data_IF_617167094561
#
_entry.id   IF_617167094561
#
_cell.length_a   1.000
_cell.length_b   1.000
_cell.length_c   1.000
_cell.angle_alpha   90.00
_cell.angle_beta   90.00
_cell.angle_gamma   90.00
#
_symmetry.space_group_name_H-M   'P 1'
#
loop_
_entity.id
_entity.type
_entity.pdbx_description
1 polymer ?
#
# COMPACT_ATOMS: atom_id res chain seq x y z
N UNK A 1 4.89 16.35 -4.05
CA UNK A 1 4.33 16.86 -4.49
C UNK A 1 3.93 17.63 -4.15
N UNK A 2 3.59 17.45 -4.32
CA UNK A 2 2.92 17.60 -4.54
C UNK A 2 2.76 18.41 -5.04
N UNK A 3 2.25 18.29 -4.53
CA UNK A 3 2.30 18.83 -5.93
C UNK A 3 1.89 19.56 -6.46
N UNK A 4 1.91 19.96 -6.74
CA UNK A 4 1.06 20.36 -7.30
C UNK A 4 0.89 21.10 -7.07
N UNK A 5 1.20 21.52 -6.62
CA UNK A 5 0.35 21.96 -6.73
C UNK A 5 0.08 22.96 -6.63
N UNK A 6 0.19 23.10 -7.05
CA UNK A 6 -0.52 23.82 -7.36
C UNK A 6 -1.13 24.31 -7.79
N UNK A 7 -1.00 24.84 -7.81
CA UNK A 7 -1.82 25.10 -8.07
C UNK A 7 -2.61 25.43 -7.42
N UNK A 8 -2.61 24.71 -6.81
CA UNK A 8 -3.44 25.18 -6.31
C UNK A 8 -4.47 25.87 -5.59
N UNK A 9 -4.48 26.14 -5.50
CA UNK A 9 -4.74 26.45 -4.99
C UNK A 9 -5.36 26.97 -5.12
N UNK A 10 -5.60 27.30 -5.80
CA UNK A 10 -6.16 27.23 -5.47
C UNK A 10 -7.26 27.30 -5.27
N UNK A 11 -7.45 27.90 -5.16
CA UNK A 11 -8.40 27.26 -4.99
C UNK A 11 -9.28 26.98 -4.94
N UNK A 12 -9.50 27.04 -4.39
CA UNK A 12 -10.21 26.92 -4.81
C UNK A 12 -10.88 26.89 -5.13
N UNK A 13 -11.07 26.98 -5.68
CA UNK A 13 -12.19 26.94 -5.56
C UNK A 13 -12.62 26.76 -6.71
N UNK A 14 -12.81 26.27 -6.67
CA UNK A 14 -12.59 26.25 -7.49
C UNK A 14 -12.44 25.96 -8.44
N UNK A 15 -12.23 25.68 -8.35
CA UNK A 15 -11.78 24.78 -8.84
C UNK A 15 -12.04 24.15 -9.36
N UNK A 16 -12.24 24.25 -9.56
CA UNK A 16 -12.47 23.88 -9.66
C UNK A 16 -11.86 22.96 -10.43
N UNK A 17 -11.57 23.01 -10.77
CA UNK A 17 -11.48 21.54 -11.45
C UNK A 17 -11.10 20.72 -10.64
N UNK A 18 -11.35 19.65 -10.26
CA UNK A 18 -10.80 19.08 -8.94
C UNK A 18 -9.02 18.29 -9.24
N UNK A 19 -8.02 18.72 -9.03
CA UNK A 19 -7.06 17.44 -9.14
C UNK A 19 -7.81 16.50 -8.32
N UNK A 20 -7.45 15.65 -8.43
CA UNK A 20 -7.28 14.52 -7.46
C UNK A 20 -5.86 13.73 -7.63
N UNK A 21 -5.43 13.31 -5.75
CA UNK A 21 -4.44 12.72 -6.13
C UNK A 21 -4.65 11.54 -5.18
N UNK A 22 -3.93 10.41 -5.82
CA UNK A 22 -4.09 9.26 -5.34
C UNK A 22 -2.58 8.55 -4.35
N UNK A 23 -2.93 8.37 -2.99
CA UNK A 23 -2.12 8.04 -1.97
C UNK A 23 -2.01 6.49 -1.68
N UNK A 24 -1.39 5.70 -1.72
CA UNK A 24 -1.15 4.18 -1.49
C UNK A 24 -0.31 3.87 -0.34
N UNK A 25 -1.13 3.01 0.97
CA UNK A 25 0.19 2.77 1.80
C UNK A 25 -0.41 1.03 2.40
N UNK A 26 1.11 1.12 3.10
CA UNK A 26 1.07 -0.19 3.61
C UNK A 26 0.88 -0.18 4.84
N UNK A 27 0.45 -1.12 5.95
CA UNK A 27 -0.10 -1.04 6.64
C UNK A 27 0.04 -2.57 7.16
N UNK A 28 1.50 -2.70 8.28
CA UNK A 28 1.86 -3.93 8.97
C UNK A 28 0.77 -4.20 10.15
N UNK A 29 0.87 -5.37 10.65
CA UNK A 29 0.25 -5.59 11.73
C UNK A 29 1.04 -5.33 12.87
N UNK A 30 1.53 -4.34 13.58
CA UNK A 30 2.49 -3.65 14.23
C UNK A 30 1.41 -2.20 14.32
N UNK A 31 1.20 -2.18 12.81
CA UNK A 31 0.29 -0.53 13.51
C UNK A 31 1.12 0.51 12.34
N UNK A 32 2.29 0.06 11.32
CA UNK A 32 3.59 0.84 11.18
C UNK A 32 3.10 1.13 9.72
N UNK A 33 2.90 2.18 9.37
CA UNK A 33 2.27 2.63 7.93
C UNK A 33 3.39 3.03 6.87
N UNK A 34 3.15 2.46 5.83
CA UNK A 34 4.44 3.09 4.87
C UNK A 34 3.58 3.28 3.28
N UNK A 35 3.95 4.49 2.97
CA UNK A 35 3.68 5.17 1.93
C UNK A 35 4.20 4.26 0.43
N UNK A 36 3.77 4.38 -0.06
CA UNK A 36 4.14 3.31 -1.40
C UNK A 36 3.28 4.49 -2.56
N UNK A 37 4.14 3.88 -3.88
CA UNK A 37 3.99 5.04 -5.16
C UNK A 37 3.10 4.22 -6.14
N UNK A 38 2.47 2.64 -5.92
CA UNK A 38 1.74 2.04 -6.71
C UNK A 38 0.71 1.12 -6.10
N UNK A 39 -0.03 0.55 -6.51
CA UNK A 39 -1.27 0.12 -6.30
C UNK A 39 -0.48 -2.02 -6.17
N UNK A 40 -1.00 -1.78 -5.13
CA UNK A 40 -0.89 -3.59 -4.45
C UNK A 40 -1.77 -4.33 -4.84
N UNK A 41 -1.39 -6.11 -5.38
CA UNK A 41 -2.70 -6.52 -5.53
C UNK A 41 -2.93 -7.91 -4.39
N UNK A 42 -4.25 -7.98 -4.21
CA UNK A 42 -4.58 -8.80 -2.32
C UNK A 42 -4.20 -10.12 -2.98
N UNK A 43 -3.43 -10.54 -2.00
CA UNK A 43 -2.78 -12.16 -2.00
C UNK A 43 -1.12 -11.66 -2.68
N UNK A 44 -0.75 -10.72 -2.43
CA UNK A 44 0.95 -10.31 -3.35
C UNK A 44 1.58 -10.66 -1.51
N UNK A 45 2.87 -11.01 -1.93
CA UNK A 45 4.29 -10.97 -1.22
C UNK A 45 5.08 -10.07 -0.76
N UNK A 46 5.15 -9.66 0.07
CA UNK A 46 6.16 -8.51 0.57
C UNK A 46 7.07 -9.19 1.90
N UNK A 47 8.56 -8.54 1.78
CA UNK A 47 9.44 -9.00 2.81
C UNK A 47 9.01 -7.72 3.54
N UNK A 48 10.03 -7.72 4.88
CA UNK A 48 9.65 -6.52 5.92
C UNK A 48 10.00 -4.93 5.54
N UNK A 49 10.86 -5.24 4.10
CA UNK A 49 11.23 -3.85 3.70
C UNK A 49 10.35 -3.14 3.06
N UNK A 50 9.09 -4.06 2.63
CA UNK A 50 8.47 -3.43 1.52
C UNK A 50 8.74 -4.09 0.19
N UNK A 51 9.66 -4.92 0.00
CA UNK A 51 9.85 -5.26 -1.53
C UNK A 51 9.26 -6.67 -1.59
N UNK A 52 8.83 -6.73 -2.87
CA UNK A 52 7.54 -7.51 -2.92
C UNK A 52 8.49 -8.99 -3.71
N UNK A 53 7.62 -9.91 -2.95
CA UNK A 53 8.44 -11.01 -3.78
C UNK A 53 7.80 -12.35 -4.08
N UNK A 54 8.23 -12.90 -5.29
CA UNK A 54 7.77 -13.73 -6.18
C UNK A 54 8.25 -15.44 -5.69
N UNK A 55 6.92 -16.16 -5.49
CA UNK A 55 7.15 -17.33 -5.18
C UNK A 55 7.82 -18.13 -6.64
N UNK A 56 8.92 -19.33 -6.51
CA UNK A 56 8.45 -20.25 -5.21
C UNK A 56 9.98 -19.43 -4.24
N UNK A 57 9.99 -19.10 -3.17
CA UNK A 57 10.73 -18.42 -2.05
C UNK A 57 11.14 -19.58 -1.45
N UNK A 58 12.80 -18.47 -1.42
CA UNK A 58 13.99 -19.58 -0.99
C UNK A 58 13.91 -20.64 0.05
N UNK A 59 13.45 -19.94 1.23
CA UNK A 59 13.08 -20.59 1.65
C UNK A 59 11.53 -20.24 3.01
N UNK A 60 11.42 -21.18 4.35
CA UNK A 60 10.20 -20.93 5.04
C UNK A 60 10.51 -20.19 6.07
N UNK A 61 11.80 -20.09 6.36
CA UNK A 61 12.33 -19.34 7.50
C UNK A 61 12.66 -17.57 7.17
N UNK A 62 11.78 -17.64 6.69
CA UNK A 62 11.70 -15.45 6.62
C UNK A 62 10.47 -14.91 7.07
N UNK A 63 10.41 -13.57 7.74
CA UNK A 63 9.13 -13.15 7.61
C UNK A 63 8.99 -12.55 6.52
N UNK A 64 7.60 -12.97 6.20
CA UNK A 64 7.25 -12.72 4.82
C UNK A 64 5.28 -12.13 5.23
N UNK A 65 5.35 -10.53 4.51
CA UNK A 65 3.60 -10.71 4.58
C UNK A 65 2.97 -10.27 3.69
N UNK A 66 1.66 -10.64 3.26
CA UNK A 66 0.54 -10.71 2.75
C UNK A 66 -0.37 -9.32 2.56
N UNK A 67 -0.32 -9.32 1.27
CA UNK A 67 -1.77 -8.72 1.43
C UNK A 67 -2.54 -9.29 1.51
N UNK A 68 -3.87 -9.18 2.57
CA UNK A 68 -4.72 -9.68 2.54
C UNK A 68 -6.60 -8.46 2.69
N UNK A 69 -6.08 -7.58 2.31
CA UNK A 69 -6.79 -6.79 2.38
C UNK A 69 -6.62 -4.74 1.56
N UNK A 70 -8.04 -4.30 1.52
CA UNK A 70 -7.33 -3.24 1.10
C UNK A 70 -8.80 -2.10 1.80
N UNK A 71 -8.75 -0.97 2.02
CA UNK A 71 -9.74 0.00 2.52
C UNK A 71 -9.20 1.41 1.37
N UNK A 72 -9.78 1.72 0.76
CA UNK A 72 -10.09 3.25 0.28
C UNK A 72 -10.48 4.00 1.11
N UNK A 73 -10.25 5.63 1.22
CA UNK A 73 -10.70 6.46 1.73
C UNK A 73 -10.58 7.86 1.11
N UNK A 74 -11.42 8.77 1.08
CA UNK A 74 -11.41 10.10 -0.57
C UNK A 74 -11.97 11.03 0.95
N UNK A 75 -10.95 12.05 0.61
CA UNK A 75 -11.18 13.54 1.44
C UNK A 75 -10.67 14.72 0.76
N UNK A 76 -11.41 15.21 0.03
CA UNK A 76 -10.79 17.04 -0.29
C UNK A 76 -10.05 16.25 -1.48
N UNK A 77 -10.67 15.88 -2.28
CA UNK A 77 -9.55 15.51 -3.37
C UNK A 77 -8.55 14.45 -3.17
N UNK A 78 -8.21 13.99 -2.19
CA UNK A 78 -7.31 12.93 -2.25
C UNK A 78 -7.82 11.34 -1.69
N UNK A 79 -7.58 10.60 -2.99
CA UNK A 79 -8.01 9.14 -2.71
C UNK A 79 -6.95 8.35 -1.51
N UNK A 80 -7.27 7.79 -0.69
CA UNK A 80 -5.87 7.03 0.24
C UNK A 80 -6.51 5.56 -0.08
N UNK A 81 -5.72 5.34 -0.67
CA UNK A 81 -5.79 3.50 -0.35
C UNK A 81 -4.72 2.91 0.80
N UNK A 82 -5.19 2.08 1.45
CA UNK A 82 -4.73 1.07 3.13
C UNK A 82 -4.39 -0.35 2.00
N UNK A 83 -3.53 -0.65 2.27
CA UNK A 83 -3.42 -2.03 1.70
C UNK A 83 -2.62 -2.82 3.45
N UNK A 84 -4.12 -3.95 3.72
CA UNK A 84 -3.51 -4.34 5.21
C UNK A 84 -2.93 -5.24 4.83
N UNK A 85 -1.69 -5.54 5.65
CA UNK A 85 -0.52 -6.83 5.82
C UNK A 85 -0.94 -8.15 6.89
N UNK A 86 -0.74 -9.12 6.34
CA UNK A 86 -0.33 -10.25 7.47
C UNK A 86 0.69 -10.87 7.59
N UNK A 87 1.06 -11.51 8.39
CA UNK A 87 2.44 -11.72 8.32
C UNK A 87 1.82 -13.05 8.66
N UNK A 88 2.90 -13.83 7.52
CA UNK A 88 2.83 -15.40 7.03
C UNK A 88 3.38 -16.44 8.60
N UNK A 89 2.89 -17.08 8.68
CA UNK A 89 3.27 -18.29 9.80
C UNK A 89 4.61 -19.39 8.70
N UNK A 90 5.11 -20.29 9.20
CA UNK A 90 6.07 -21.21 8.75
C UNK A 90 5.46 -22.36 7.96
N UNK A 91 4.29 -22.69 8.31
CA UNK A 91 3.49 -23.49 7.66
C UNK A 91 2.56 -23.03 6.89
N UNK A 92 2.21 -21.45 6.47
CA UNK A 92 1.90 -21.15 5.60
C UNK A 92 2.49 -20.98 4.57
N UNK A 93 3.93 -20.68 5.02
CA UNK A 93 4.79 -20.28 3.93
C UNK A 93 5.05 -21.62 2.79
N UNK A 94 5.16 -22.84 3.60
CA UNK A 94 5.39 -24.04 2.82
C UNK A 94 4.50 -23.95 1.45
N UNK A 95 2.96 -23.45 1.84
CA UNK A 95 2.99 -23.35 -0.09
C UNK A 95 3.60 -22.43 -0.87
N UNK A 96 4.30 -21.49 -0.46
CA UNK A 96 5.08 -21.04 -1.55
C UNK A 96 6.54 -21.13 -1.65
N UNK A 97 7.14 -21.94 -1.34
CA UNK A 97 8.60 -22.54 -1.50
C UNK A 97 8.79 -23.26 -2.15
#
# INVERSE_FOLDING_TARGET
MTALLLLYGIKKNCYSIGMILYEYYMVFPDGDIQEIFDTLTVGSLYDMNGNRLMPPLPTNKMIVYQVCGKRTREERGIVATYYALEQLDAAELRAYV
#
